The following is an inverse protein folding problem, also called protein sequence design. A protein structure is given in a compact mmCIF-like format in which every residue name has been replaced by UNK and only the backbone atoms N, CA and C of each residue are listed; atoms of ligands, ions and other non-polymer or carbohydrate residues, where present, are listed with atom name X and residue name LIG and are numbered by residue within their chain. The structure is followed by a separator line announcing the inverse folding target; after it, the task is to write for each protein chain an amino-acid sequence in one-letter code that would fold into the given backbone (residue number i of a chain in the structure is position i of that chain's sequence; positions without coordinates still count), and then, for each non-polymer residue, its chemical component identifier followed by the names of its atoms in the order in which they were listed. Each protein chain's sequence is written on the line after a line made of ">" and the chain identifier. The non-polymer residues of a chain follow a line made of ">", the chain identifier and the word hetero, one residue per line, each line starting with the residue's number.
data_IF_097350526369
#
_entry.id   IF_097350526369
#
_cell.length_a   1.000
_cell.length_b   1.000
_cell.length_c   1.000
_cell.angle_alpha   90.00
_cell.angle_beta   90.00
_cell.angle_gamma   90.00
#
_symmetry.space_group_name_H-M   'P 1'
#
loop_
_entity.id
_entity.type
_entity.pdbx_description
1 polymer ?
#
# COMPACT_ATOMS: atom_id res chain seq x y z
N UNK A 1 7.34 26.97 0.91
CA UNK A 1 8.10 26.75 0.07
C UNK A 1 9.00 25.25 -0.05
N UNK A 2 9.62 25.51 1.37
CA UNK A 2 11.03 24.68 1.65
C UNK A 2 10.31 23.11 2.17
N UNK A 3 9.27 22.81 2.23
CA UNK A 3 8.91 21.76 2.20
C UNK A 3 8.44 20.97 1.26
N UNK A 4 8.04 21.53 0.43
CA UNK A 4 7.78 21.08 -1.15
C UNK A 4 9.17 20.74 -1.98
N UNK A 5 9.93 21.44 -1.41
CA UNK A 5 11.62 21.63 -2.28
C UNK A 5 12.23 20.03 -1.45
N UNK A 6 11.77 19.91 -0.86
CA UNK A 6 12.26 18.81 -0.21
C UNK A 6 11.39 17.70 -0.30
N UNK A 7 10.49 17.23 -0.38
CA UNK A 7 9.45 16.96 -1.00
C UNK A 7 10.16 16.06 -2.54
N UNK A 8 10.05 17.60 -2.95
CA UNK A 8 10.54 16.91 -4.44
C UNK A 8 11.89 15.94 -5.04
N UNK A 9 12.51 16.93 -3.37
CA UNK A 9 14.34 16.27 -4.14
C UNK A 9 13.98 14.72 -3.19
N UNK A 10 12.94 14.99 -2.44
CA UNK A 10 13.30 13.46 -1.93
C UNK A 10 12.84 11.91 -2.95
N UNK A 11 11.64 12.49 -3.36
CA UNK A 11 11.10 11.54 -4.18
C UNK A 11 11.97 11.49 -5.62
N UNK A 12 12.49 12.34 -6.36
CA UNK A 12 13.79 12.47 -6.84
C UNK A 12 14.63 11.48 -7.07
N UNK A 13 15.19 11.33 -5.37
CA UNK A 13 16.29 10.94 -4.89
C UNK A 13 15.45 8.87 -5.17
N UNK A 14 14.36 8.90 -4.05
CA UNK A 14 13.63 7.65 -4.46
C UNK A 14 13.74 6.84 -5.81
N UNK A 15 13.33 7.80 -6.79
CA UNK A 15 13.12 7.59 -8.01
C UNK A 15 13.95 6.30 -8.57
N UNK A 16 15.33 7.65 -8.53
CA UNK A 16 16.89 7.40 -8.95
C UNK A 16 16.94 6.03 -8.12
N UNK A 17 17.52 5.90 -7.13
CA UNK A 17 17.55 4.40 -5.74
C UNK A 17 16.90 3.31 -6.69
N UNK A 18 15.61 3.32 -6.55
CA UNK A 18 14.99 2.50 -7.25
C UNK A 18 15.60 2.40 -8.59
N UNK A 19 15.42 3.20 -9.43
CA UNK A 19 16.04 2.75 -10.99
C UNK A 19 17.41 1.90 -10.68
N UNK A 20 18.47 2.61 -10.21
CA UNK A 20 19.29 1.69 -9.70
C UNK A 20 19.25 0.47 -9.04
N UNK A 21 18.49 0.28 -7.94
CA UNK A 21 18.21 -1.02 -7.28
C UNK A 21 17.80 -2.23 -8.51
N UNK A 22 16.82 -1.78 -9.60
CA UNK A 22 15.92 -2.86 -10.28
C UNK A 22 17.83 -3.17 -11.37
N UNK A 23 18.51 -2.35 -11.50
CA UNK A 23 19.68 -2.85 -12.10
C UNK A 23 20.59 -3.86 -11.17
N UNK A 24 20.88 -4.16 -9.85
CA UNK A 24 21.41 -4.71 -9.24
C UNK A 24 20.50 -5.99 -9.05
N UNK A 25 19.24 -6.23 -9.36
CA UNK A 25 17.96 -6.84 -9.05
C UNK A 25 17.89 -8.03 -10.56
N UNK A 26 18.53 -9.20 -10.38
CA UNK A 26 18.03 -10.11 -11.64
C UNK A 26 16.74 -10.86 -11.21
N UNK A 27 16.17 -9.27 -12.17
CA UNK A 27 14.30 -10.23 -12.27
C UNK A 27 14.12 -11.38 -13.13
N UNK A 28 14.91 -12.03 -13.29
CA UNK A 28 14.80 -13.01 -14.28
C UNK A 28 15.12 -14.23 -13.27
N UNK A 29 16.38 -14.28 -12.22
CA UNK A 29 16.35 -15.32 -10.75
C UNK A 29 15.01 -15.16 -10.39
N UNK A 30 13.64 -14.34 -10.23
CA UNK A 30 13.13 -14.42 -8.90
C UNK A 30 11.95 -14.83 -9.59
N UNK A 31 11.82 -15.24 -11.36
CA UNK A 31 10.51 -16.03 -12.11
C UNK A 31 9.84 -14.64 -12.73
N UNK A 32 9.84 -13.38 -12.47
CA UNK A 32 9.17 -12.34 -13.29
C UNK A 32 9.92 -12.02 -14.55
N UNK A 33 8.76 -12.42 -15.67
CA UNK A 33 8.62 -12.20 -16.82
C UNK A 33 9.68 -10.75 -17.10
N UNK A 34 10.17 -10.50 -17.63
CA UNK A 34 10.83 -9.22 -18.31
C UNK A 34 9.53 -8.17 -19.17
N UNK A 35 8.53 -9.37 -19.87
CA UNK A 35 7.51 -8.69 -20.71
C UNK A 35 6.68 -8.41 -19.87
N UNK A 36 5.98 -6.90 -18.87
CA UNK A 36 5.01 -6.54 -18.53
C UNK A 36 4.10 -6.60 -19.56
N UNK A 37 3.28 -7.21 -19.61
CA UNK A 37 1.97 -6.98 -20.59
C UNK A 37 1.26 -5.77 -20.46
N UNK A 38 0.56 -5.00 -21.49
CA UNK A 38 -0.47 -3.64 -20.92
C UNK A 38 -1.20 -4.24 -20.01
N UNK A 39 -2.13 -5.64 -20.17
CA UNK A 39 -3.09 -6.59 -19.59
C UNK A 39 -3.14 -6.37 -17.94
N UNK A 40 -1.30 -6.57 -17.77
CA UNK A 40 -1.05 -6.81 -16.14
C UNK A 40 -0.92 -5.47 -15.85
N UNK A 41 -0.19 -4.42 -16.61
CA UNK A 41 -0.19 -2.79 -15.90
C UNK A 41 -1.56 -2.33 -15.54
N UNK A 42 -2.33 -2.76 -16.28
CA UNK A 42 -4.36 -2.19 -16.52
C UNK A 42 -4.27 -3.15 -14.59
N UNK A 43 -4.26 -3.96 -14.77
CA UNK A 43 -4.66 -4.88 -13.23
C UNK A 43 -3.38 -4.51 -12.17
N UNK A 44 -2.93 -4.06 -12.56
CA UNK A 44 -1.50 -3.59 -11.28
C UNK A 44 -2.47 -2.76 -10.99
N UNK A 45 -2.73 -1.50 -11.70
CA UNK A 45 -2.77 -0.47 -12.17
C UNK A 45 -4.73 -0.31 -10.75
N UNK A 46 -5.10 -1.21 -11.12
CA UNK A 46 -6.63 -1.15 -10.58
C UNK A 46 -6.32 -2.09 -9.19
N UNK A 47 -5.68 -2.74 -9.16
CA UNK A 47 -5.41 -3.09 -7.90
C UNK A 47 -4.80 -2.22 -7.04
N UNK A 48 -3.76 -1.05 -7.16
CA UNK A 48 -2.91 -0.42 -6.49
C UNK A 48 -4.68 1.23 -6.14
N UNK A 49 -5.44 0.85 -6.52
CA UNK A 49 -6.34 2.01 -6.59
C UNK A 49 -7.25 2.09 -4.87
N UNK A 50 -7.73 0.73 -4.74
CA UNK A 50 -7.80 0.75 -2.90
C UNK A 50 -6.82 0.64 -2.12
N UNK A 51 -5.80 0.50 -2.18
CA UNK A 51 -4.91 0.53 -1.52
C UNK A 51 -4.33 2.05 -1.53
N UNK A 52 -4.48 3.03 -2.24
CA UNK A 52 -4.08 4.54 -2.88
C UNK A 52 -5.04 5.29 -1.55
N UNK A 53 -6.56 4.55 -1.57
CA UNK A 53 -7.78 5.26 -0.54
C UNK A 53 -7.56 4.71 0.75
N UNK A 54 -6.60 3.58 1.18
CA UNK A 54 -6.24 2.99 2.49
C UNK A 54 -5.39 3.90 2.83
N UNK A 55 -4.36 4.08 2.33
CA UNK A 55 -2.80 5.01 2.50
C UNK A 55 -3.54 6.11 2.72
N UNK A 56 -4.00 6.71 2.19
CA UNK A 56 -5.14 8.10 2.75
C UNK A 56 -5.32 8.47 3.58
N UNK A 57 -6.40 7.31 3.96
CA UNK A 57 -7.07 7.23 5.32
C UNK A 57 -6.36 6.97 6.52
N UNK A 58 -5.02 6.23 6.34
CA UNK A 58 -4.49 6.24 7.46
C UNK A 58 -3.34 7.28 7.34
N UNK A 59 -3.21 8.01 6.57
CA UNK A 59 -1.95 9.23 6.45
C UNK A 59 -2.94 10.14 7.09
N UNK A 60 -4.51 10.68 7.22
CA UNK A 60 -5.34 11.46 7.69
C UNK A 60 -5.67 11.30 8.92
N UNK A 61 -5.65 9.90 9.07
CA UNK A 61 -5.72 9.38 10.85
C UNK A 61 -4.67 9.54 11.58
N UNK A 62 -3.44 9.32 11.11
CA UNK A 62 -2.21 9.66 12.03
C UNK A 62 -1.89 10.91 11.97
N UNK A 63 -2.33 11.82 10.75
CA UNK A 63 -2.22 13.67 10.88
C UNK A 63 -3.00 13.86 12.06
N UNK A 64 -4.30 13.31 12.74
CA UNK A 64 -5.09 13.78 13.67
C UNK A 64 -4.58 13.65 14.93
N UNK A 65 -3.24 12.75 15.16
CA UNK A 65 -2.37 12.58 16.18
C UNK A 65 -1.40 12.85 16.52
N UNK A 66 -0.53 13.14 15.14
CA UNK A 66 0.68 13.98 14.88
C UNK A 66 0.70 15.83 15.33
N UNK A 67 1.42 16.20 16.24
CA UNK A 67 1.66 17.92 16.02
C UNK A 67 2.06 18.13 14.91
N UNK A 68 2.78 17.50 14.07
CA UNK A 68 3.58 17.88 12.73
C UNK A 68 3.61 16.97 11.84
N UNK A 69 3.31 17.62 10.90
CA UNK A 69 3.72 16.59 9.54
C UNK A 69 4.56 15.52 9.38
N UNK A 70 5.67 16.00 9.95
CA UNK A 70 7.27 14.69 10.03
C UNK A 70 6.53 14.42 10.90
N UNK A 71 5.95 13.90 12.51
CA UNK A 71 5.86 12.97 13.01
C UNK A 71 4.34 12.17 12.43
N UNK A 72 3.54 12.63 11.39
CA UNK A 72 2.36 12.04 10.58
C UNK A 72 3.51 10.94 9.86
N UNK A 73 4.15 11.36 9.47
CA UNK A 73 4.86 10.50 8.53
C UNK A 73 5.95 9.90 8.98
N UNK A 74 6.26 9.70 10.24
CA UNK A 74 7.15 8.93 10.86
C UNK A 74 6.17 7.86 11.47
N UNK A 75 4.96 8.50 11.86
CA UNK A 75 3.83 7.28 13.04
C UNK A 75 3.30 6.52 11.08
N UNK A 76 2.91 6.85 10.04
CA UNK A 76 2.79 6.05 9.15
C UNK A 76 4.09 5.15 8.72
N UNK A 77 5.19 5.53 8.79
CA UNK A 77 6.89 4.67 8.35
C UNK A 77 6.51 3.79 9.58
N UNK A 78 5.86 3.82 10.73
CA UNK A 78 5.75 2.81 11.77
C UNK A 78 4.92 1.56 11.19
N UNK A 79 4.21 2.55 10.89
CA UNK A 79 2.94 1.80 10.43
C UNK A 79 2.61 0.56 9.37
N UNK A 80 3.95 0.89 8.44
CA UNK A 80 3.72 0.18 7.49
C UNK A 80 4.82 -0.80 7.62
N UNK A 81 5.43 -1.14 8.68
CA UNK A 81 6.58 -2.09 9.21
C UNK A 81 5.54 -3.33 9.73
N UNK A 82 4.42 -2.65 10.15
CA UNK A 82 3.65 -3.94 10.65
C UNK A 82 2.89 -5.20 9.51
N UNK A 83 2.69 -4.45 8.25
CA UNK A 83 2.27 -5.65 7.10
C UNK A 83 3.49 -6.00 6.18
N UNK A 84 4.98 -5.26 6.65
CA UNK A 84 5.91 -5.84 5.88
C UNK A 84 6.16 -7.11 6.58
N UNK A 85 6.32 -7.32 7.82
CA UNK A 85 6.87 -8.59 8.84
C UNK A 85 5.98 -9.69 8.13
N UNK A 86 4.92 -10.24 8.44
CA UNK A 86 4.42 -11.05 7.27
C UNK A 86 4.28 -11.36 5.62
N UNK A 87 4.46 -9.84 5.02
CA UNK A 87 5.03 -10.19 3.71
C UNK A 87 6.75 -10.64 3.40
N UNK A 88 7.33 -10.29 4.32
CA UNK A 88 8.66 -10.72 4.15
C UNK A 88 8.83 -12.13 4.34
N UNK A 89 8.09 -13.17 5.41
CA UNK A 89 7.92 -14.28 5.67
C UNK A 89 7.10 -14.83 4.58
N UNK A 90 6.27 -14.80 3.68
CA UNK A 90 5.97 -15.22 3.02
C UNK A 90 6.47 -15.24 1.50
N UNK A 91 7.33 -14.09 0.68
CA UNK A 91 8.57 -14.20 -0.02
C UNK A 91 9.14 -15.05 0.76
N UNK A 92 9.95 -14.95 1.69
CA UNK A 92 11.39 -16.21 1.78
C UNK A 92 10.55 -17.84 2.12
N UNK A 93 9.58 -17.74 2.82
CA UNK A 93 8.96 -19.22 2.73
C UNK A 93 8.09 -19.69 1.42
N UNK A 94 7.92 -19.00 0.32
CA UNK A 94 7.48 -19.41 -0.43
C UNK A 94 6.04 -19.81 -0.17
N UNK A 95 5.56 -19.14 1.07
CA UNK A 95 3.91 -19.78 1.05
C UNK A 95 2.79 -19.58 -0.25
N UNK A 96 2.29 -20.85 -0.25
CA UNK A 96 0.98 -20.06 -0.89
C UNK A 96 0.11 -19.89 -0.81
N UNK A 97 -0.54 -18.82 -1.51
CA UNK A 97 -1.91 -17.85 -1.25
C UNK A 97 -2.52 -18.73 -0.54
N UNK A 98 -3.19 -18.15 0.78
CA UNK A 98 -4.34 -19.00 1.33
C UNK A 98 -5.84 -17.65 1.13
N UNK A 99 -6.46 -18.49 1.29
CA UNK A 99 -7.66 -17.44 1.35
C UNK A 99 -8.00 -16.57 2.83
N UNK A 100 -7.53 -16.81 3.53
CA UNK A 100 -7.34 -15.80 4.40
C UNK A 100 -6.81 -14.88 4.52
N UNK A 101 -5.25 -14.69 3.68
CA UNK A 101 -4.32 -13.46 3.16
C UNK A 101 -5.11 -12.97 2.13
N UNK A 102 -6.38 -12.69 1.11
CA UNK A 102 -6.93 -11.94 1.03
C UNK A 102 -8.14 -11.31 1.48
N UNK A 103 -7.80 -11.53 3.04
CA UNK A 103 -9.05 -10.90 4.03
C UNK A 103 -7.77 -9.89 4.75
N UNK A 104 -6.51 -10.27 4.29
CA UNK A 104 -6.03 -8.94 5.30
C UNK A 104 -5.35 -7.78 3.59
N UNK A 105 -6.00 -6.36 4.09
CA UNK A 105 -5.35 -5.68 2.63
C UNK A 105 -4.28 -5.94 2.07
N UNK A 106 -3.14 -5.22 2.91
CA UNK A 106 -1.72 -5.63 2.41
C UNK A 106 -1.44 -6.59 1.84
N UNK A 107 -1.18 -7.75 2.43
CA UNK A 107 -1.11 -9.09 2.58
C UNK A 107 -1.77 -9.93 0.75
N UNK A 108 -3.18 -9.72 1.24
CA UNK A 108 -3.99 -10.27 -0.04
C UNK A 108 -3.46 -9.41 -1.75
N UNK A 109 -3.28 -8.14 -1.58
CA UNK A 109 -2.51 -7.05 -2.39
C UNK A 109 -1.37 -7.91 -2.90
N UNK A 110 -0.43 -7.58 -1.97
CA UNK A 110 0.97 -8.20 -2.27
C UNK A 110 1.14 -9.90 -3.38
N UNK A 111 0.20 -10.55 -2.84
CA UNK A 111 -0.24 -11.99 -3.33
C UNK A 111 -0.27 -11.59 -4.68
N UNK A 112 -1.52 -11.03 -4.42
CA UNK A 112 -2.22 -11.14 -6.06
C UNK A 112 -0.95 -9.90 -6.94
N UNK A 113 -0.30 -9.22 -6.54
CA UNK A 113 0.70 -8.38 -8.00
C UNK A 113 1.62 -9.07 -7.88
N UNK A 114 2.04 -10.47 -6.71
CA UNK A 114 3.25 -11.54 -6.77
C UNK A 114 2.58 -12.15 -7.93
N UNK A 115 1.37 -12.99 -7.89
CA UNK A 115 0.98 -13.66 -9.06
C UNK A 115 0.57 -12.94 -10.25
N UNK A 116 0.37 -11.41 -10.62
CA UNK A 116 0.48 -10.96 -11.47
C UNK A 116 2.21 -10.99 -12.13
N UNK A 117 2.99 -10.61 -11.39
CA UNK A 117 4.41 -10.27 -11.85
C UNK A 117 4.84 -12.02 -12.20
N UNK A 118 4.65 -13.04 -11.72
CA UNK A 118 4.99 -14.36 -12.29
C UNK A 118 4.20 -14.97 -13.27
N UNK A 119 3.28 -13.84 -14.26
CA UNK A 119 2.48 -14.45 -15.53
C UNK A 119 1.52 -15.20 -15.00
N UNK A 120 0.99 -15.49 -13.40
CA UNK A 120 0.22 -16.69 -13.02
C UNK A 120 -1.12 -16.45 -13.51
N UNK A 121 -2.08 -17.07 -13.99
CA UNK A 121 -3.70 -17.21 -13.71
C UNK A 121 -4.17 -15.98 -13.25
N UNK A 122 -4.97 -15.35 -13.30
CA UNK A 122 -5.09 -14.01 -11.95
C UNK A 122 -6.72 -14.73 -11.81
N UNK A 123 -6.72 -15.14 -10.21
CA UNK A 123 -7.99 -15.32 -9.75
C UNK A 123 -9.13 -14.07 -9.52
N UNK A 124 -10.01 -13.79 -10.40
CA UNK A 124 -10.96 -12.59 -10.64
C UNK A 124 -11.76 -12.72 -9.36
N UNK A 125 -11.90 -13.57 -8.35
CA UNK A 125 -12.57 -13.69 -7.42
C UNK A 125 -11.81 -13.50 -6.16
N UNK A 126 -10.74 -13.52 -6.20
CA UNK A 126 -9.64 -13.45 -5.30
C UNK A 126 -8.92 -11.73 -5.58
N UNK A 127 -9.25 -11.08 -6.44
CA UNK A 127 -9.03 -9.77 -7.12
C UNK A 127 -9.93 -9.15 -6.03
N UNK A 128 -11.26 -9.41 -6.84
CA UNK A 128 -12.63 -8.71 -6.14
C UNK A 128 -12.89 -8.51 -4.47
N UNK A 129 -12.04 -9.78 -3.64
CA UNK A 129 -12.39 -10.03 -2.75
C UNK A 129 -11.79 -8.70 -1.96
N UNK A 130 -10.05 -8.84 -2.45
CA UNK A 130 -9.11 -8.40 -1.82
C UNK A 130 -9.27 -6.84 -1.99
N UNK A 131 -9.83 -6.21 -2.98
CA UNK A 131 -10.47 -4.61 -3.75
C UNK A 131 -11.57 -4.63 -2.41
N UNK A 132 -12.47 -4.87 -2.17
CA UNK A 132 -13.53 -5.00 -1.83
C UNK A 132 -13.30 -4.64 -0.05
N UNK A 133 -12.53 -5.78 -0.08
CA UNK A 133 -11.97 -5.96 1.92
C UNK A 133 -11.00 -4.61 1.72
N UNK A 134 -10.74 -4.41 1.32
CA UNK A 134 -9.62 -3.17 1.18
C UNK A 134 -10.17 -1.70 1.02
N UNK A 135 -11.35 -1.56 0.42
CA UNK A 135 -12.09 -0.76 -0.02
C UNK A 135 -12.73 -0.48 1.57
N UNK A 136 -13.60 -1.56 2.34
CA UNK A 136 -14.42 -1.52 3.18
C UNK A 136 -13.64 -1.05 4.42
N UNK A 137 -12.25 -1.47 4.82
CA UNK A 137 -11.34 -1.23 5.58
C UNK A 137 -11.08 0.76 5.40
N UNK A 138 -10.53 0.74 4.18
CA UNK A 138 -10.34 2.23 3.94
C UNK A 138 -12.09 3.25 4.44
N UNK A 139 -12.75 2.84 4.18
CA UNK A 139 -14.32 3.05 4.38
C UNK A 139 -14.51 3.56 6.01
N UNK A 140 -13.98 2.16 6.46
CA UNK A 140 -14.20 1.96 8.35
C UNK A 140 -13.44 3.22 8.50
N UNK A 141 -11.84 3.70 8.22
CA UNK A 141 -11.14 4.43 8.87
C UNK A 141 -11.87 5.60 8.36
N UNK A 142 -12.33 6.14 7.02
CA UNK A 142 -12.60 7.60 6.95
C UNK A 142 -13.67 7.45 7.91
N UNK A 143 -14.85 6.41 7.78
CA UNK A 143 -15.84 6.67 8.79
C UNK A 143 -15.59 6.72 10.71
N UNK A 144 -14.48 6.82 10.97
CA UNK A 144 -13.42 6.67 12.00
C UNK A 144 -12.83 8.15 12.10
N UNK A 145 -12.38 8.82 11.35
CA UNK A 145 -12.04 9.94 10.89
C UNK A 145 -13.31 11.01 11.21
N UNK A 146 -14.37 10.70 10.21
CA UNK A 146 -15.67 11.81 10.28
C UNK A 146 -16.11 11.94 11.74
N UNK A 147 -16.25 10.69 12.35
CA UNK A 147 -16.14 10.95 13.64
C UNK A 147 -15.33 11.73 14.89
N UNK A 148 -14.36 11.37 14.84
CA UNK A 148 -13.19 11.78 15.29
C UNK A 148 -13.30 13.76 15.23
N UNK A 149 -13.18 14.00 14.19
CA UNK A 149 -13.40 15.26 13.70
C UNK A 149 -14.50 15.76 14.20
N UNK A 150 -15.51 15.42 13.80
CA UNK A 150 -16.83 15.91 14.58
C UNK A 150 -17.05 16.04 16.02
N UNK A 151 -16.40 15.05 16.85
CA UNK A 151 -16.25 15.15 18.28
C UNK A 151 -15.16 16.82 18.69
N UNK A 152 -14.55 16.67 17.93
CA UNK A 152 -13.08 18.31 18.34
C UNK A 152 -13.88 19.11 17.88
N UNK A 153 -14.47 19.27 16.65
CA UNK A 153 -15.17 20.83 16.30
C UNK A 153 -16.23 21.19 17.27
N UNK A 154 -16.85 19.92 18.06
CA UNK A 154 -18.01 20.53 18.99
C UNK A 154 -17.27 20.77 20.14
N UNK A 155 -16.24 20.21 20.62
CA UNK A 155 -15.77 20.40 21.62
C UNK A 155 -15.22 22.02 21.71
N UNK A 156 -14.00 22.34 20.73
CA UNK A 156 -13.53 23.22 20.29
C UNK A 156 -13.98 24.60 19.84
N UNK A 157 -15.56 24.65 19.74
CA UNK A 157 -16.23 25.41 18.66
C UNK A 157 -17.64 26.11 19.58
N UNK A 158 -17.26 26.17 20.96
CA UNK A 158 -18.48 26.74 21.94
C UNK A 158 -17.64 27.57 22.78
#
# INVERSE_FOLDING_TARGET
>A
FTVVTFGMAATVISIVMTALAFEFVDLTAIGIDPKLTVNMQISMALLLLPSALLAAGLQMLTSLFAKTFKEAQSYLGMLIFIPMIPVIITMIGNVKAQAWMFLVPILGQQQILTNIMRGESMNLINFATVSVVTVAFALLIIGVLTKLLRSERVVYGG
#
